data_IF_675887141659
#
_entry.id   IF_675887141659
#
_cell.length_a   1.000
_cell.length_b   1.000
_cell.length_c   1.000
_cell.angle_alpha   90.00
_cell.angle_beta   90.00
_cell.angle_gamma   90.00
#
_symmetry.space_group_name_H-M   'P 1'
#
loop_
_entity.id
_entity.type
_entity.pdbx_description
1 polymer ?
#
# COMPACT_ATOMS: atom_id res chain seq x y z
N UNK A 1 60.39 -0.33 -27.32
CA UNK A 1 59.19 -0.96 -27.46
C UNK A 1 58.45 -1.54 -26.47
N UNK A 2 58.97 -1.10 -25.58
CA UNK A 2 58.21 -1.48 -23.92
C UNK A 2 57.38 -0.68 -23.59
N UNK A 3 57.92 0.38 -24.02
CA UNK A 3 56.54 1.54 -23.02
C UNK A 3 54.63 1.36 -23.70
N UNK A 4 54.71 0.47 -24.91
CA UNK A 4 53.57 0.33 -25.77
C UNK A 4 52.56 -0.97 -24.77
N UNK A 5 53.18 -1.61 -24.43
CA UNK A 5 52.37 -2.99 -23.49
C UNK A 5 52.12 -2.76 -22.31
N UNK A 6 52.68 -1.92 -21.26
CA UNK A 6 52.39 -1.61 -20.14
C UNK A 6 51.06 -0.28 -19.89
N UNK A 7 50.89 0.03 -21.17
CA UNK A 7 49.87 1.03 -21.22
C UNK A 7 48.56 -0.01 -21.64
N UNK A 8 49.04 -0.63 -22.65
CA UNK A 8 47.66 -1.64 -22.73
C UNK A 8 46.91 -2.29 -21.65
N UNK A 9 48.44 -2.54 -21.13
CA UNK A 9 47.46 -3.66 -20.01
C UNK A 9 46.91 -3.27 -18.72
N UNK A 10 47.54 -1.70 -18.41
CA UNK A 10 46.82 -0.75 -17.78
C UNK A 10 45.67 -0.52 -17.81
N UNK A 11 45.26 0.08 -19.14
CA UNK A 11 44.06 0.26 -20.03
C UNK A 11 43.01 -1.28 -19.85
N UNK A 12 43.33 -2.08 -20.12
CA UNK A 12 43.10 -3.26 -20.00
C UNK A 12 42.61 -3.50 -18.59
N UNK A 13 43.27 -3.45 -17.29
CA UNK A 13 42.57 -3.52 -16.03
C UNK A 13 42.11 -2.57 -15.73
N UNK A 14 41.71 -1.71 -16.53
CA UNK A 14 40.91 -0.38 -16.07
C UNK A 14 39.73 -0.67 -16.48
N UNK A 15 39.58 -0.85 -17.91
CA UNK A 15 38.56 -1.64 -18.54
C UNK A 15 37.43 -3.14 -17.88
N UNK A 16 38.25 -3.57 -17.32
CA UNK A 16 37.96 -5.08 -16.60
C UNK A 16 37.03 -4.50 -15.12
N UNK A 17 37.73 -3.88 -14.62
CA UNK A 17 37.24 -2.76 -13.21
C UNK A 17 35.77 -2.42 -13.68
N UNK A 18 35.78 -1.43 -14.65
CA UNK A 18 35.04 -0.90 -15.43
C UNK A 18 33.16 -1.70 -15.31
N UNK A 19 34.15 -3.16 -16.03
CA UNK A 19 32.64 -4.00 -16.29
C UNK A 19 32.22 -5.02 -15.07
N UNK A 20 33.14 -5.11 -14.10
CA UNK A 20 32.67 -5.33 -12.55
C UNK A 20 31.88 -4.35 -11.91
N UNK A 21 32.42 -3.08 -12.15
CA UNK A 21 31.53 -2.43 -11.18
C UNK A 21 30.25 -1.93 -11.78
N UNK A 22 30.23 -2.10 -13.38
CA UNK A 22 28.71 -2.16 -13.86
C UNK A 22 28.31 -4.10 -13.79
N UNK A 23 28.33 -4.85 -13.42
CA UNK A 23 27.82 -6.15 -13.13
C UNK A 23 27.31 -5.72 -11.97
N UNK A 24 28.12 -5.32 -11.18
CA UNK A 24 27.16 -4.99 -9.38
C UNK A 24 26.48 -4.09 -9.20
N UNK A 25 26.41 -3.20 -10.09
CA UNK A 25 25.60 -2.17 -10.31
C UNK A 25 24.52 -2.45 -11.11
N UNK A 26 24.17 -3.44 -11.94
CA UNK A 26 23.39 -3.91 -12.82
C UNK A 26 22.19 -5.29 -12.00
N UNK A 27 23.62 -5.85 -11.08
CA UNK A 27 22.80 -7.22 -10.09
C UNK A 27 22.22 -6.73 -8.85
N UNK A 28 22.46 -5.44 -8.74
CA UNK A 28 21.91 -4.52 -7.37
C UNK A 28 20.40 -3.96 -8.00
N UNK A 29 20.53 -3.44 -8.90
CA UNK A 29 19.24 -2.63 -9.73
C UNK A 29 18.39 -4.02 -9.86
N UNK A 30 18.79 -4.91 -10.60
CA UNK A 30 17.96 -6.59 -10.53
C UNK A 30 17.46 -6.53 -9.01
N UNK A 31 18.08 -6.57 -8.66
CA UNK A 31 17.61 -7.31 -6.94
C UNK A 31 16.55 -6.67 -6.47
N UNK A 32 16.82 -4.99 -6.65
CA UNK A 32 15.80 -4.04 -6.05
C UNK A 32 14.67 -4.29 -7.19
N UNK A 33 14.82 -3.89 -8.70
CA UNK A 33 13.85 -4.72 -8.97
C UNK A 33 12.82 -5.80 -8.71
N UNK A 34 13.04 -6.93 -8.65
CA UNK A 34 13.14 -8.23 -8.16
C UNK A 34 11.89 -8.00 -6.52
N UNK A 35 12.97 -7.30 -5.61
CA UNK A 35 12.15 -7.60 -4.18
C UNK A 35 10.73 -6.03 -4.31
N UNK A 36 10.79 -5.62 -5.50
CA UNK A 36 9.89 -4.12 -5.81
C UNK A 36 8.61 -5.35 -6.03
N UNK A 37 9.02 -6.34 -6.95
CA UNK A 37 7.84 -6.94 -7.65
C UNK A 37 7.41 -8.44 -6.59
N UNK A 38 8.39 -8.97 -5.76
CA UNK A 38 7.95 -9.74 -4.49
C UNK A 38 6.94 -8.98 -3.14
N UNK A 39 7.38 -7.52 -3.42
CA UNK A 39 6.92 -6.65 -2.59
C UNK A 39 4.74 -6.52 -2.54
N UNK A 40 4.77 -6.97 -3.72
CA UNK A 40 3.70 -6.26 -4.25
C UNK A 40 2.23 -8.01 -3.74
N UNK A 41 1.12 -7.53 -3.25
CA UNK A 41 0.15 -8.56 -3.22
C UNK A 41 0.16 -9.01 -4.84
N UNK A 42 -0.08 -10.85 -5.19
CA UNK A 42 -0.01 -10.93 -6.61
C UNK A 42 -1.24 -10.48 -6.93
N UNK A 43 -2.48 -10.44 -6.05
CA UNK A 43 -3.70 -10.36 -6.55
C UNK A 43 -4.73 -8.57 -6.84
N UNK A 44 -3.62 -8.05 -6.01
CA UNK A 44 -4.40 -6.50 -6.32
C UNK A 44 -3.48 -5.08 -6.53
N UNK A 45 -2.48 -6.16 -6.56
CA UNK A 45 -0.66 -5.40 -6.44
C UNK A 45 -0.76 -4.45 -5.42
N UNK A 46 -1.04 -4.03 -4.60
CA UNK A 46 -0.96 -3.60 -3.30
C UNK A 46 0.13 -3.90 -2.82
N UNK A 47 0.96 -3.25 -1.91
CA UNK A 47 1.90 -3.54 -0.88
C UNK A 47 1.42 -5.20 -0.07
N UNK A 48 2.65 -5.91 -0.10
CA UNK A 48 2.87 -6.71 1.07
C UNK A 48 2.99 -6.18 2.43
N UNK A 49 1.64 -7.16 2.97
CA UNK A 49 1.52 -6.23 4.62
C UNK A 49 3.25 -6.47 5.52
N UNK A 50 4.13 -7.35 5.11
CA UNK A 50 5.57 -7.44 5.17
C UNK A 50 6.19 -6.51 5.66
N UNK A 51 6.00 -5.74 4.82
CA UNK A 51 6.75 -4.34 4.45
C UNK A 51 6.39 -3.30 5.16
N UNK A 52 5.20 -3.19 5.92
CA UNK A 52 4.64 -2.35 6.83
C UNK A 52 5.56 -2.04 8.12
N UNK A 53 5.75 -3.08 9.06
CA UNK A 53 6.99 -1.82 9.87
C UNK A 53 8.05 -1.53 9.57
N UNK A 54 8.93 -1.87 8.53
CA UNK A 54 9.71 -1.33 8.44
C UNK A 54 9.66 -0.13 7.55
N UNK A 55 8.11 0.15 7.24
CA UNK A 55 7.71 1.91 6.27
C UNK A 55 7.72 2.15 7.33
N UNK A 56 6.59 1.96 8.48
CA UNK A 56 6.02 3.09 9.84
C UNK A 56 7.35 3.32 10.59
N UNK A 57 8.51 1.91 10.85
CA UNK A 57 9.33 2.81 11.28
C UNK A 57 9.97 4.26 10.90
N UNK A 58 9.79 4.17 9.64
CA UNK A 58 10.79 5.69 8.60
C UNK A 58 10.25 6.58 8.87
N UNK A 59 8.18 6.27 8.90
CA UNK A 59 7.83 7.36 8.96
C UNK A 59 7.60 7.94 10.12
N UNK A 60 7.28 7.41 11.09
CA UNK A 60 8.02 7.53 12.70
C UNK A 60 8.79 8.44 12.64
N UNK A 61 10.03 8.07 12.50
CA UNK A 61 10.93 9.02 12.92
C UNK A 61 11.23 10.32 11.96
N UNK A 62 10.22 10.43 10.49
CA UNK A 62 10.00 11.62 9.93
C UNK A 62 9.02 12.77 10.59
N UNK A 63 8.62 11.97 11.00
CA UNK A 63 7.10 12.64 11.94
C UNK A 63 7.52 13.06 13.14
N UNK A 64 8.69 12.43 13.77
CA UNK A 64 9.03 12.98 15.37
C UNK A 64 10.33 14.48 14.93
N UNK A 65 10.91 13.89 13.97
CA UNK A 65 12.10 15.31 13.18
C UNK A 65 11.72 16.47 12.80
N UNK A 66 10.66 16.46 12.05
CA UNK A 66 9.83 17.37 11.24
C UNK A 66 8.59 17.93 11.46
N UNK A 67 7.64 17.28 12.80
CA UNK A 67 6.79 17.65 13.05
C UNK A 67 5.47 17.49 12.40
N UNK A 68 5.83 16.92 11.16
CA UNK A 68 4.77 16.41 9.97
C UNK A 68 3.46 15.31 10.26
N UNK A 69 2.42 15.60 9.80
CA UNK A 69 1.38 15.00 10.05
C UNK A 69 1.28 13.60 9.48
N UNK A 70 0.81 12.38 9.86
CA UNK A 70 0.97 10.91 9.55
C UNK A 70 -0.59 10.29 10.07
N UNK A 71 -1.63 9.93 9.00
CA UNK A 71 -2.63 9.21 8.77
C UNK A 71 -2.34 8.04 8.94
N UNK A 72 -3.66 7.18 9.43
CA UNK A 72 -3.48 5.76 8.42
C UNK A 72 -5.45 5.63 8.32
N UNK A 73 -5.85 4.92 7.52
CA UNK A 73 -6.96 4.56 7.38
C UNK A 73 -6.84 2.90 7.18
N UNK A 74 -7.45 1.97 7.83
CA UNK A 74 -7.80 0.35 7.59
C UNK A 74 -9.60 0.46 7.52
N UNK A 75 -9.19 0.08 6.11
CA UNK A 75 -10.38 -0.47 4.87
C UNK A 75 -10.65 -1.61 4.79
N UNK A 76 -11.99 -2.37 5.01
CA UNK A 76 -12.48 -3.34 4.95
C UNK A 76 -13.71 -3.81 4.19
N UNK A 77 -13.97 -4.66 3.12
CA UNK A 77 -14.99 -4.27 2.35
C UNK A 77 -16.04 -5.01 3.07
N UNK A 78 -17.16 -4.76 2.95
CA UNK A 78 -18.32 -5.12 3.44
C UNK A 78 -19.06 -5.97 2.91
N UNK A 79 -19.67 -7.00 3.88
CA UNK A 79 -20.17 -8.12 3.55
C UNK A 79 -19.17 -9.01 2.70
N UNK A 80 -17.94 -8.85 2.55
CA UNK A 80 -16.79 -9.32 1.36
C UNK A 80 -17.33 -11.45 1.71
N UNK A 81 -17.67 -11.90 2.49
CA UNK A 81 -17.87 -13.07 2.86
C UNK A 81 -19.19 -13.69 1.60
N UNK A 82 -20.57 -12.61 1.86
CA UNK A 82 -21.57 -12.61 1.43
C UNK A 82 -21.39 -13.45 -0.06
N UNK A 83 -20.32 -12.12 -0.34
CA UNK A 83 -20.22 -11.82 -2.05
C UNK A 83 -19.51 -13.33 -2.31
N UNK A 84 -18.46 -13.81 -1.73
CA UNK A 84 -18.22 -15.12 -2.15
C UNK A 84 -18.69 -16.16 -2.17
N UNK A 85 -19.65 -16.23 -0.84
CA UNK A 85 -20.89 -17.20 -0.67
C UNK A 85 -21.63 -17.13 -1.79
N UNK A 86 -22.17 -16.32 -2.41
CA UNK A 86 -23.14 -15.93 -3.44
C UNK A 86 -22.83 -16.41 -4.91
N UNK A 87 -21.28 -15.68 -5.35
CA UNK A 87 -20.71 -15.47 -6.77
C UNK A 87 -19.64 -16.24 -6.69
N UNK A 88 -19.38 -17.51 -5.76
CA UNK A 88 -17.95 -18.05 -5.56
C UNK A 88 -16.52 -16.64 -6.02
N UNK A 89 -15.54 -17.82 -5.19
CA UNK A 89 -14.07 -17.24 -4.81
C UNK A 89 -13.07 -16.08 -6.13
N UNK A 90 -13.74 -16.54 -7.22
CA UNK A 90 -13.48 -15.84 -8.57
C UNK A 90 -14.41 -14.50 -8.56
N UNK A 91 -15.50 -14.36 -7.93
CA UNK A 91 -15.68 -12.55 -7.77
C UNK A 91 -15.54 -12.34 -7.24
N UNK A 92 -14.95 -13.22 -5.37
CA UNK A 92 -14.71 -12.04 -4.67
C UNK A 92 -13.29 -11.65 -4.86
N UNK A 93 -12.53 -12.81 -5.98
CA UNK A 93 -10.85 -12.13 -6.15
C UNK A 93 -11.41 -10.56 -7.03
N UNK A 94 -12.40 -10.92 -8.00
CA UNK A 94 -12.66 -9.61 -9.07
C UNK A 94 -13.09 -8.60 -8.31
N UNK A 95 -13.93 -8.58 -6.91
CA UNK A 95 -14.15 -7.21 -6.59
C UNK A 95 -12.81 -6.92 -5.50
N UNK A 96 -11.98 -7.39 -4.62
CA UNK A 96 -10.34 -7.35 -4.20
C UNK A 96 -9.73 -6.14 -5.41
N UNK A 97 -9.80 -6.99 -6.46
CA UNK A 97 -9.11 -6.35 -7.16
C UNK A 97 -9.42 -4.54 -7.82
N UNK A 98 -10.57 -4.72 -8.09
CA UNK A 98 -11.76 -3.20 -8.38
C UNK A 98 -11.60 -2.47 -7.04
N UNK A 99 -11.81 -2.89 -5.82
CA UNK A 99 -11.69 -2.26 -4.80
C UNK A 99 -9.77 -1.58 -4.80
N UNK A 100 -8.95 -2.53 -4.90
CA UNK A 100 -7.87 -2.25 -4.80
C UNK A 100 -7.45 -1.05 -5.90
N UNK A 101 -7.88 -1.00 -7.02
CA UNK A 101 -7.67 0.00 -8.08
C UNK A 101 -8.09 1.47 -7.31
N UNK A 102 -9.39 1.42 -6.74
CA UNK A 102 -10.03 2.34 -6.34
C UNK A 102 -9.61 2.96 -5.40
N UNK A 103 -9.03 2.29 -4.56
CA UNK A 103 -7.79 2.78 -3.17
C UNK A 103 -6.49 3.29 -3.77
N UNK A 104 -6.17 2.73 -5.06
CA UNK A 104 -4.96 3.52 -5.09
C UNK A 104 -5.03 4.31 -6.21
N UNK A 105 -6.11 4.74 -7.09
CA UNK A 105 -6.56 6.09 -7.58
C UNK A 105 -6.69 6.71 -6.53
N UNK A 106 -6.99 6.71 -4.94
CA UNK A 106 -7.59 7.83 -4.66
C UNK A 106 -6.65 8.03 -3.31
N UNK A 107 -5.63 7.59 -3.69
CA UNK A 107 -4.31 8.51 -3.07
C UNK A 107 -3.11 9.02 -3.82
N UNK A 108 -2.16 9.44 -3.17
CA UNK A 108 -0.99 10.44 -4.47
C UNK A 108 0.00 8.93 -4.13
N UNK A 109 1.33 9.53 -5.03
CA UNK A 109 2.07 8.63 -5.39
C UNK A 109 3.17 8.13 -4.43
N UNK A 110 3.00 9.47 -2.80
CA UNK A 110 4.11 9.32 -2.04
C UNK A 110 3.78 8.48 -0.84
N UNK A 111 1.71 8.04 -1.26
CA UNK A 111 1.14 7.22 -0.27
C UNK A 111 1.18 5.91 -0.51
N UNK A 112 1.02 4.89 0.47
CA UNK A 112 1.30 3.62 1.02
C UNK A 112 -0.09 2.85 0.95
N UNK A 113 -0.18 1.61 0.11
CA UNK A 113 -1.42 1.02 -0.18
C UNK A 113 -0.96 -0.70 0.69
N UNK A 114 -1.65 -1.10 1.18
CA UNK A 114 -0.92 -2.43 1.63
C UNK A 114 -2.42 -3.40 1.84
N UNK A 115 -2.01 -4.49 1.39
CA UNK A 115 -2.94 -5.25 1.40
C UNK A 115 -3.33 -5.91 2.76
N UNK A 116 -3.83 -5.41 3.86
CA UNK A 116 -3.34 -6.14 5.44
C UNK A 116 -4.06 -7.25 5.98
N UNK A 117 -5.10 -8.12 5.20
CA UNK A 117 -5.73 -9.05 5.79
C UNK A 117 -6.78 -9.58 4.14
N UNK A 118 -7.39 -10.31 4.05
CA UNK A 118 -8.24 -11.29 2.87
C UNK A 118 -8.87 -10.17 2.85
N UNK A 119 -9.51 -9.27 3.06
CA UNK A 119 -10.37 -8.38 2.53
C UNK A 119 -9.97 -6.91 3.06
N UNK A 120 -9.01 -6.72 3.86
CA UNK A 120 -8.83 -5.58 4.32
C UNK A 120 -7.15 -5.02 4.03
N UNK A 121 -7.34 -3.84 3.63
CA UNK A 121 -6.12 -2.94 2.99
C UNK A 121 -5.71 -1.49 4.44
N UNK A 122 -4.88 -1.22 4.66
CA UNK A 122 -3.98 -0.13 5.48
C UNK A 122 -3.51 0.77 4.44
N UNK A 123 -3.87 2.14 4.79
CA UNK A 123 -3.77 3.24 3.81
C UNK A 123 -2.76 4.22 4.66
N UNK A 124 -1.79 3.97 4.35
CA UNK A 124 -0.57 5.49 5.26
C UNK A 124 -0.64 7.07 4.03
N UNK A 125 -1.30 7.51 4.58
CA UNK A 125 -1.48 8.85 4.11
C UNK A 125 0.19 9.77 4.51
N UNK A 126 0.66 10.05 4.22
CA UNK A 126 2.07 10.39 4.57
C UNK A 126 1.99 12.73 4.62
N UNK A 127 2.49 12.93 5.65
CA UNK A 127 1.87 14.25 5.47
C UNK A 127 0.51 15.05 5.21
N UNK A 128 0.01 14.46 6.33
CA UNK A 128 -1.28 14.19 5.80
C UNK A 128 -2.45 14.18 7.25
N UNK A 129 -2.78 15.71 7.90
CA UNK A 129 -3.25 15.91 8.48
C UNK A 129 -4.67 14.92 8.91
N UNK A 130 -5.69 15.34 10.01
CA UNK A 130 -6.60 14.23 10.24
C UNK A 130 -8.16 15.20 9.21
N UNK A 131 -8.34 16.28 8.69
CA UNK A 131 -8.69 16.76 8.47
C UNK A 131 -8.87 16.47 6.92
N UNK A 132 -7.71 16.52 6.05
CA UNK A 132 -7.68 15.95 4.55
C UNK A 132 -7.66 14.48 4.49
N UNK A 133 -7.25 13.44 5.70
CA UNK A 133 -7.40 12.14 5.86
C UNK A 133 -8.90 11.87 6.04
N UNK A 134 -9.48 12.55 6.46
CA UNK A 134 -11.15 12.42 5.99
C UNK A 134 -11.89 12.38 4.75
N UNK A 135 -11.30 13.66 4.08
CA UNK A 135 -11.72 14.14 2.89
C UNK A 135 -11.05 12.82 1.73
N UNK A 136 -10.03 11.82 1.87
CA UNK A 136 -9.07 11.38 1.57
C UNK A 136 -10.32 10.10 1.30
N UNK A 137 -10.55 9.33 3.18
CA UNK A 137 -11.24 8.09 3.31
C UNK A 137 -12.73 8.57 2.45
N UNK A 138 -13.66 9.59 2.73
CA UNK A 138 -14.79 9.95 2.04
C UNK A 138 -14.97 9.82 1.22
N UNK A 139 -14.16 10.48 0.24
CA UNK A 139 -14.01 9.98 -1.21
C UNK A 139 -14.03 8.83 -2.07
N UNK A 140 -13.27 8.25 -1.10
CA UNK A 140 -12.90 6.59 -1.34
C UNK A 140 -13.46 5.69 -1.06
N UNK A 141 -14.40 5.68 -0.16
CA UNK A 141 -15.97 5.71 0.59
C UNK A 141 -17.01 5.81 -0.59
N UNK A 142 -17.30 6.57 -1.30
CA UNK A 142 -18.28 7.23 -1.93
C UNK A 142 -17.43 6.51 -3.72
N UNK A 143 -16.45 6.71 -3.82
CA UNK A 143 -16.19 5.91 -5.39
C UNK A 143 -16.18 4.76 -5.80
N UNK A 144 -16.23 3.45 -3.95
CA UNK A 144 -16.36 2.33 -3.16
C UNK A 144 -17.97 1.89 -4.06
N UNK A 145 -18.78 2.63 -3.25
CA UNK A 145 -20.56 2.56 -3.58
C UNK A 145 -20.92 2.66 -4.48
N UNK A 146 -20.02 3.41 -5.05
CA UNK A 146 -20.97 4.37 -6.77
C UNK A 146 -20.28 3.11 -7.84
N UNK A 147 -19.50 2.42 -7.72
CA UNK A 147 -19.12 1.10 -8.26
C UNK A 147 -19.41 -0.05 -8.50
N UNK A 148 -19.74 0.09 -9.57
CA UNK A 148 -20.43 -1.59 -9.95
C UNK A 148 -19.50 -2.33 -10.59
N UNK A 149 -18.78 -3.59 -10.20
CA UNK A 149 -18.01 -4.65 -10.52
C UNK A 149 -18.65 -5.64 -11.53
N UNK A 150 -18.21 -5.66 -12.73
CA UNK A 150 -18.71 -6.44 -13.62
C UNK A 150 -18.15 -7.91 -13.32
N UNK A 151 -19.32 -9.01 -13.48
CA UNK A 151 -18.91 -10.47 -13.38
C UNK A 151 -19.04 -11.24 -14.42
N UNK A 152 -18.65 -12.38 -14.75
CA UNK A 152 -18.66 -13.38 -15.47
C UNK A 152 -20.19 -14.22 -15.55
N UNK A 153 -21.05 -14.50 -16.30
CA UNK A 153 -21.94 -14.43 -16.08
C UNK A 153 -23.11 -14.03 -15.20
N UNK A 154 -22.80 -13.21 -14.82
CA UNK A 154 -23.53 -12.73 -13.34
C UNK A 154 -24.14 -11.66 -13.54
N UNK A 155 -25.27 -10.63 -13.27
CA UNK A 155 -25.06 -9.08 -13.08
C UNK A 155 -23.89 -8.55 -11.99
N UNK A 156 -23.63 -8.05 -12.63
CA UNK A 156 -22.82 -6.52 -11.84
C UNK A 156 -23.58 -6.42 -10.42
N UNK A 157 -22.52 -6.41 -9.31
CA UNK A 157 -22.04 -6.33 -8.08
C UNK A 157 -21.75 -4.73 -7.60
N UNK A 158 -22.68 -4.14 -6.75
CA UNK A 158 -21.76 -3.43 -5.89
C UNK A 158 -21.76 -3.76 -4.74
N UNK A 159 -20.42 -2.77 -3.75
CA UNK A 159 -19.75 -3.07 -2.51
C UNK A 159 -19.36 -1.11 -1.97
N UNK A 160 -19.70 -1.67 -0.46
CA UNK A 160 -19.26 -0.65 0.08
C UNK A 160 -18.18 -1.30 0.87
N UNK A 161 -17.50 -0.44 1.41
CA UNK A 161 -16.32 -0.20 2.20
C UNK A 161 -16.51 0.56 3.56
N UNK A 162 -16.21 -0.49 4.91
CA UNK A 162 -16.01 0.46 6.35
C UNK A 162 -14.89 1.17 6.25
N UNK A 163 -14.30 1.86 6.71
CA UNK A 163 -13.34 2.66 7.19
C UNK A 163 -12.57 3.57 8.65
N UNK A 164 -11.60 2.75 9.24
CA UNK A 164 -11.71 3.48 10.38
C UNK A 164 -10.17 4.30 9.79
N UNK A 165 -10.23 5.91 10.99
CA UNK A 165 -9.20 6.78 10.10
C UNK A 165 -8.83 6.91 11.97
N UNK A 166 -7.38 7.19 11.90
CA UNK A 166 -6.58 7.55 12.73
C UNK A 166 -5.11 8.48 12.95
N UNK A 167 -5.19 9.93 13.52
CA UNK A 167 -3.99 10.55 12.64
C UNK A 167 -3.12 10.24 14.36
N UNK A 168 -1.88 10.69 13.74
CA UNK A 168 -0.97 10.41 15.03
C UNK A 168 -1.28 11.56 15.61
N UNK A 169 -0.67 11.09 16.99
CA UNK A 169 -0.92 12.63 18.30
C UNK A 169 0.18 12.35 19.01
N UNK A 170 1.49 11.68 18.48
CA UNK A 170 2.66 11.94 19.79
C UNK A 170 2.85 10.37 20.14
N UNK A 171 2.17 9.34 19.83
CA UNK A 171 2.74 8.61 20.61
C UNK A 171 3.31 7.62 20.14
N UNK A 172 4.66 6.67 20.49
CA UNK A 172 6.01 6.38 20.00
C UNK A 172 5.75 4.93 18.82
N UNK A 173 4.80 4.56 19.46
CA UNK A 173 4.77 3.42 19.31
C UNK A 173 3.71 3.33 18.03
N UNK A 174 4.13 2.85 16.64
CA UNK A 174 3.36 2.63 15.50
C UNK A 174 2.41 1.90 15.85
N UNK A 175 2.18 0.35 16.39
CA UNK A 175 1.28 -0.29 16.69
C UNK A 175 -0.32 0.23 17.37
N UNK A 176 0.16 1.19 18.42
CA UNK A 176 -0.77 2.41 18.46
C UNK A 176 -1.78 2.73 17.59
N UNK A 177 -0.99 3.52 16.95
CA UNK A 177 -1.69 4.08 15.48
C UNK A 177 -2.75 3.20 14.64
N UNK A 178 -2.13 1.78 14.67
CA UNK A 178 -2.66 0.83 13.80
C UNK A 178 -3.97 0.73 14.64
N UNK A 179 -3.80 -0.11 15.62
CA UNK A 179 -5.14 -0.36 16.61
C UNK A 179 -6.03 0.93 17.11
N UNK A 180 -5.61 1.69 16.99
CA UNK A 180 -6.97 3.11 16.45
C UNK A 180 -7.40 3.04 15.24
N UNK A 181 -6.55 3.01 14.44
CA UNK A 181 -7.31 2.48 12.77
C UNK A 181 -8.21 1.45 12.47
N UNK A 182 -8.24 0.37 13.68
CA UNK A 182 -8.81 -0.94 13.52
C UNK A 182 -9.82 -0.26 14.54
N UNK A 183 -9.98 -0.01 15.53
CA UNK A 183 -10.84 0.49 16.85
C UNK A 183 -12.03 1.48 16.18
N UNK A 184 -11.17 2.53 15.38
CA UNK A 184 -12.35 3.42 14.46
C UNK A 184 -13.03 2.16 13.27
N UNK A 185 -12.39 1.41 12.53
CA UNK A 185 -12.93 0.64 11.08
C UNK A 185 -13.97 -0.14 11.94
N UNK A 186 -14.03 -0.90 13.69
CA UNK A 186 -14.79 -1.66 14.10
C UNK A 186 -16.12 -1.10 14.79
N UNK A 187 -16.35 0.35 15.29
CA UNK A 187 -17.10 1.19 15.24
C UNK A 187 -17.76 1.09 13.94
N UNK A 188 -17.08 1.74 12.59
CA UNK A 188 -17.71 1.92 11.63
C UNK A 188 -18.74 0.70 11.15
N UNK A 189 -18.29 -0.51 11.28
CA UNK A 189 -19.13 -1.58 11.01
C UNK A 189 -20.18 -2.22 11.62
N UNK A 190 -19.83 -1.18 13.39
CA UNK A 190 -21.14 -1.60 14.63
C UNK A 190 -22.42 -0.69 14.03
N UNK A 191 -22.09 0.48 13.38
CA UNK A 191 -22.91 1.44 13.43
C UNK A 191 -23.42 1.63 12.13
N UNK A 192 -23.34 0.16 10.96
CA UNK A 192 -24.42 0.18 9.98
C UNK A 192 -23.75 0.05 8.62
N UNK A 193 -21.95 0.07 8.66
CA UNK A 193 -20.76 0.17 7.57
C UNK A 193 -21.34 0.88 6.63
N UNK A 194 -20.28 1.12 5.55
CA UNK A 194 -20.51 1.84 4.96
C UNK A 194 -20.69 3.04 5.36
N UNK A 195 -19.14 3.47 5.92
CA UNK A 195 -19.19 4.72 6.87
C UNK A 195 -17.29 4.91 7.21
N UNK A 196 -17.20 6.03 7.32
CA UNK A 196 -15.85 6.59 8.18
C UNK A 196 -16.10 6.86 8.79
N UNK A 197 -15.33 6.45 10.40
CA UNK A 197 -15.21 6.48 11.76
C UNK A 197 -13.82 7.05 12.32
N UNK A 198 -13.51 7.81 12.99
CA UNK A 198 -12.43 8.77 13.09
C UNK A 198 -11.90 8.44 14.89
N UNK A 199 -10.64 8.26 15.13
CA UNK A 199 -10.56 8.06 16.83
C UNK A 199 -9.36 9.29 16.96
#
# INVERSE_FOLDING_TARGET
>A
SSRGSAGQTAAITALHDRVEEIKFLLGSLFQAASSVENGRDPLTRTLNRRFLPGLLSREFALVKSGNVPLSLLMVDVDHFKSINDTFGHSAGDTVLKRVAETVLDSVRASDFVFRYGGEEFLVVLVETEREKALVIAERLRSKVEEMRVPLDGAPPVTVTVSIGLATHEGHPDPQYLIDRADQALYKAKAEGRNRVVMT
#
